data_IF_627144910224
#
_entry.id   IF_627144910224
#
_cell.length_a   1.000
_cell.length_b   1.000
_cell.length_c   1.000
_cell.angle_alpha   90.00
_cell.angle_beta   90.00
_cell.angle_gamma   90.00
#
_symmetry.space_group_name_H-M   'P 1'
#
loop_
_entity.id
_entity.type
_entity.pdbx_description
1 polymer ?
#
# COMPACT_ATOMS: atom_id res chain seq x y z
N UNK A 1 13.26 28.85 -29.61
CA UNK A 1 14.24 29.27 -28.09
C UNK A 1 14.12 28.12 -27.55
N UNK A 2 15.39 28.78 -26.99
CA UNK A 2 15.86 27.53 -25.72
C UNK A 2 14.88 27.34 -24.72
N UNK A 3 14.38 26.86 -24.26
CA UNK A 3 13.55 27.45 -23.05
C UNK A 3 14.79 26.66 -21.89
N UNK A 4 15.18 28.15 -21.10
CA UNK A 4 16.01 28.02 -20.19
C UNK A 4 15.39 27.33 -18.53
N UNK A 5 15.63 26.56 -18.18
CA UNK A 5 15.40 26.15 -16.79
C UNK A 5 16.01 26.63 -15.80
N UNK A 6 15.08 27.49 -14.44
CA UNK A 6 15.61 27.64 -13.94
C UNK A 6 17.12 27.23 -13.23
N UNK A 7 18.29 27.90 -12.53
CA UNK A 7 19.06 26.96 -11.99
C UNK A 7 18.92 26.16 -10.68
N UNK A 8 17.77 26.37 -10.15
CA UNK A 8 17.64 25.77 -9.30
C UNK A 8 17.08 23.79 -9.69
N UNK A 9 16.67 23.83 -11.07
CA UNK A 9 15.73 22.67 -11.43
C UNK A 9 17.29 22.04 -12.32
N UNK A 10 18.54 22.41 -12.42
CA UNK A 10 19.70 21.84 -13.71
C UNK A 10 20.52 20.90 -12.16
N UNK A 11 19.56 20.67 -10.69
CA UNK A 11 20.13 19.54 -10.29
C UNK A 11 19.50 17.82 -10.35
N UNK A 12 19.99 16.82 -10.53
CA UNK A 12 19.55 15.57 -10.91
C UNK A 12 19.08 15.35 -9.21
N UNK A 13 19.13 15.78 -7.97
CA UNK A 13 17.92 15.44 -7.16
C UNK A 13 16.75 16.09 -7.72
N UNK A 14 16.83 17.50 -8.07
CA UNK A 14 15.70 18.39 -8.30
C UNK A 14 15.02 17.15 -9.11
N UNK A 15 15.78 16.95 -10.27
CA UNK A 15 15.17 16.26 -11.26
C UNK A 15 14.81 14.79 -11.59
N UNK A 16 14.85 14.18 -10.30
CA UNK A 16 14.45 12.67 -9.69
C UNK A 16 12.84 13.21 -8.96
N UNK A 17 13.01 14.07 -8.53
CA UNK A 17 11.71 14.19 -7.43
C UNK A 17 11.28 14.87 -8.45
N UNK A 18 11.07 15.76 -9.09
CA UNK A 18 9.94 15.93 -10.49
C UNK A 18 9.74 14.84 -11.26
N UNK A 19 10.43 13.96 -11.68
CA UNK A 19 10.13 13.01 -12.49
C UNK A 19 9.28 11.49 -11.68
N UNK A 20 9.44 11.66 -10.56
CA UNK A 20 9.13 10.85 -9.66
C UNK A 20 7.30 11.51 -9.34
N UNK A 21 7.27 12.66 -8.96
CA UNK A 21 5.93 13.68 -8.50
C UNK A 21 4.89 13.12 -9.84
N UNK A 22 5.62 13.67 -11.39
CA UNK A 22 4.92 13.97 -12.33
C UNK A 22 4.45 12.37 -12.95
N UNK A 23 5.34 11.13 -12.80
CA UNK A 23 4.44 9.98 -13.33
C UNK A 23 3.87 9.77 -11.98
N UNK A 24 3.67 10.00 -10.76
CA UNK A 24 2.63 9.62 -9.52
C UNK A 24 1.38 10.38 -10.07
N UNK A 25 1.60 11.79 -10.48
CA UNK A 25 0.26 12.59 -10.67
C UNK A 25 0.19 11.99 -12.42
N UNK A 26 0.27 11.59 -13.49
CA UNK A 26 -0.17 11.17 -13.90
C UNK A 26 -1.24 9.48 -13.95
N UNK A 27 0.12 8.40 -12.57
CA UNK A 27 -0.62 7.48 -12.44
C UNK A 27 -1.99 8.02 -11.31
N UNK A 28 -1.77 8.78 -10.82
CA UNK A 28 -3.01 8.84 -9.84
C UNK A 28 -3.99 9.19 -10.76
N UNK A 29 -4.12 9.94 -11.92
CA UNK A 29 -5.00 10.93 -12.64
C UNK A 29 -5.91 9.27 -13.32
N UNK A 30 -4.80 8.67 -13.58
CA UNK A 30 -5.40 7.07 -14.66
C UNK A 30 -6.12 6.34 -13.59
N UNK A 31 -5.69 5.93 -12.40
CA UNK A 31 -5.97 4.96 -11.57
C UNK A 31 -7.66 5.65 -10.75
N UNK A 32 -7.83 7.13 -10.77
CA UNK A 32 -9.07 7.71 -10.45
C UNK A 32 -9.97 7.39 -12.02
N UNK A 33 -9.62 7.68 -12.93
CA UNK A 33 -10.26 7.39 -14.29
C UNK A 33 -10.55 5.93 -13.98
N UNK A 34 -9.86 4.76 -13.80
CA UNK A 34 -10.54 3.28 -13.41
C UNK A 34 -11.30 3.31 -12.63
N UNK A 35 -11.04 4.05 -11.74
CA UNK A 35 -12.21 3.47 -10.19
C UNK A 35 -13.54 4.13 -10.95
N UNK A 36 -13.87 5.52 -11.38
CA UNK A 36 -14.74 5.88 -12.11
C UNK A 36 -15.36 4.84 -13.25
N UNK A 37 -14.70 4.66 -13.87
CA UNK A 37 -15.19 3.74 -14.95
C UNK A 37 -15.44 2.18 -14.73
N UNK A 38 -15.06 1.76 -13.48
CA UNK A 38 -15.71 0.70 -13.19
C UNK A 38 -16.77 0.17 -12.54
N UNK A 39 -17.38 -0.71 -13.29
CA UNK A 39 -18.36 -1.27 -12.80
C UNK A 39 -18.76 -2.45 -11.55
N UNK A 40 -17.78 -2.69 -11.31
CA UNK A 40 -17.47 -3.37 -9.65
C UNK A 40 -16.84 -2.39 -8.85
N UNK A 41 -16.72 -2.19 -7.73
CA UNK A 41 -15.63 -1.09 -6.81
C UNK A 41 -14.91 -1.84 -6.40
N UNK A 42 -13.60 -1.91 -6.99
CA UNK A 42 -12.14 -2.55 -6.50
C UNK A 42 -11.78 -1.95 -5.35
N UNK A 43 -11.54 -2.61 -4.47
CA UNK A 43 -10.97 -1.42 -2.96
C UNK A 43 -9.52 -1.66 -3.61
N UNK A 44 -8.96 -2.36 -4.32
CA UNK A 44 -7.66 -2.22 -4.32
C UNK A 44 -6.91 -1.03 -5.21
N UNK A 45 -7.97 -0.30 -6.09
CA UNK A 45 -7.85 0.72 -7.07
C UNK A 45 -8.30 1.97 -5.99
N UNK A 46 -9.14 1.64 -5.11
CA UNK A 46 -8.79 3.10 -4.86
C UNK A 46 -7.30 3.24 -3.29
N UNK A 47 -7.49 2.03 -2.58
CA UNK A 47 -6.05 1.88 -1.98
C UNK A 47 -4.91 2.61 -2.62
N UNK A 48 -4.36 2.11 -4.46
CA UNK A 48 -3.26 2.42 -4.79
C UNK A 48 -3.37 4.27 -5.08
N UNK A 49 -4.89 4.81 -5.42
CA UNK A 49 -5.20 5.73 -6.07
C UNK A 49 -5.31 7.10 -4.77
N UNK A 50 -5.57 6.81 -3.96
CA UNK A 50 -5.60 7.72 -2.93
C UNK A 50 -4.26 7.45 -1.24
N UNK A 51 -3.64 6.29 -1.45
CA UNK A 51 -2.81 5.97 -0.17
C UNK A 51 -1.83 6.13 -1.05
N UNK A 52 -1.23 5.05 -1.74
CA UNK A 52 0.15 4.94 -1.79
C UNK A 52 0.74 5.47 -2.90
N UNK A 53 0.10 6.00 -4.04
CA UNK A 53 0.56 6.73 -5.14
C UNK A 53 0.81 8.13 -4.61
N UNK A 54 -0.02 8.82 -3.76
CA UNK A 54 -0.09 9.75 -3.21
C UNK A 54 1.05 9.87 -1.89
N UNK A 55 1.24 9.09 -1.31
CA UNK A 55 2.34 9.26 -0.49
C UNK A 55 3.57 8.78 -1.21
N UNK A 56 4.12 8.56 -2.39
CA UNK A 56 4.99 8.27 -3.00
C UNK A 56 4.90 10.01 -3.74
N UNK A 57 3.89 10.78 -4.26
CA UNK A 57 4.17 11.90 -4.78
C UNK A 57 4.57 12.66 -3.72
N UNK A 58 4.11 12.65 -2.60
CA UNK A 58 5.11 13.47 -1.56
C UNK A 58 6.05 13.82 -1.33
N UNK A 59 6.48 12.50 -1.34
CA UNK A 59 8.09 11.81 -1.04
C UNK A 59 8.84 12.49 -2.21
N UNK A 60 8.22 12.17 -3.49
CA UNK A 60 9.13 12.86 -4.73
C UNK A 60 8.80 14.66 -4.42
N UNK A 61 7.65 15.28 -4.19
CA UNK A 61 8.29 16.67 -4.33
C UNK A 61 9.13 16.66 -2.64
N UNK A 62 8.81 16.29 -1.72
CA UNK A 62 9.93 16.52 -0.81
C UNK A 62 11.53 15.80 -1.14
N UNK A 63 11.61 15.79 -1.86
CA UNK A 63 12.88 15.25 -2.58
C UNK A 63 13.10 16.37 -3.67
N UNK A 64 12.09 16.83 -4.21
CA UNK A 64 12.71 18.07 -5.20
C UNK A 64 12.83 19.44 -4.45
N UNK A 65 12.04 19.82 -3.46
CA UNK A 65 12.12 20.79 -2.37
C UNK A 65 13.15 20.49 -1.65
N UNK A 66 14.53 19.74 -1.36
CA UNK A 66 15.61 18.92 -0.83
C UNK A 66 16.52 19.44 -1.39
N UNK A 67 16.12 19.02 -3.21
CA UNK A 67 17.32 19.23 -4.10
C UNK A 67 17.20 20.97 -4.51
N UNK A 68 15.67 21.79 -4.35
CA UNK A 68 16.00 23.21 -4.70
C UNK A 68 16.83 23.72 -3.59
N UNK A 69 16.50 23.35 -2.36
CA UNK A 69 16.89 23.71 -1.06
C UNK A 69 18.23 23.78 -0.69
N UNK A 70 19.15 22.44 -1.20
CA UNK A 70 20.21 21.96 -1.13
C UNK A 70 21.20 22.89 -2.10
N UNK A 71 20.31 23.21 -3.28
CA UNK A 71 21.40 23.66 -4.35
C UNK A 71 21.39 25.30 -4.16
N UNK A 72 20.34 25.95 -3.32
CA UNK A 72 20.18 27.33 -3.33
C UNK A 72 21.02 27.32 -1.95
N UNK A 73 21.29 26.52 -0.94
CA UNK A 73 22.35 26.86 0.12
C UNK A 73 23.73 26.77 -0.33
N UNK A 74 24.05 25.76 -1.02
CA UNK A 74 25.83 25.39 -2.06
C UNK A 74 25.75 26.65 -2.88
N UNK A 75 24.80 27.48 -3.53
CA UNK A 75 24.71 28.70 -4.22
C UNK A 75 25.30 29.81 -3.31
N UNK A 76 24.33 29.85 -1.83
CA UNK A 76 24.78 30.78 -1.23
C UNK A 76 26.41 30.55 -0.64
N UNK A 77 26.68 29.56 -0.36
CA UNK A 77 28.18 29.24 0.06
C UNK A 77 29.22 29.42 -1.30
N UNK A 78 28.62 29.86 -2.30
CA UNK A 78 30.21 30.23 -3.61
C UNK A 78 30.57 28.80 -4.13
N UNK A 79 29.65 27.71 -3.51
CA UNK A 79 29.89 26.47 -4.11
C UNK A 79 30.04 26.12 -5.58
N UNK A 80 30.21 25.31 -6.74
CA UNK A 80 30.17 25.27 -8.04
C UNK A 80 28.74 24.89 -8.03
N UNK A 81 28.02 25.03 -9.37
CA UNK A 81 26.81 24.49 -9.28
C UNK A 81 26.62 23.01 -9.79
N UNK A 82 25.87 21.87 -9.35
CA UNK A 82 26.01 20.73 -10.18
C UNK A 82 25.32 21.18 -11.52
N UNK A 83 26.51 20.40 -12.54
CA UNK A 83 25.91 19.75 -13.54
C UNK A 83 25.30 18.52 -14.00
N UNK A 84 23.96 18.46 -14.37
CA UNK A 84 23.60 17.52 -15.25
C UNK A 84 24.65 16.31 -15.55
N UNK A 85 24.71 15.29 -15.45
CA UNK A 85 25.80 14.08 -16.61
C UNK A 85 25.28 13.78 -17.53
N UNK A 86 25.88 14.18 -18.48
CA UNK A 86 25.88 14.37 -20.35
C UNK A 86 25.87 12.43 -20.31
N UNK A 87 24.44 12.47 -20.56
CA UNK A 87 24.39 11.00 -21.01
C UNK A 87 25.09 10.82 -22.74
N UNK A 88 26.28 10.42 -22.95
CA UNK A 88 26.78 10.18 -24.28
C UNK A 88 26.74 8.36 -24.73
N UNK A 89 25.55 8.54 -25.27
CA UNK A 89 25.07 6.95 -25.92
C UNK A 89 26.34 6.47 -27.13
N UNK A 90 26.79 7.39 -27.67
CA UNK A 90 28.39 6.91 -28.37
C UNK A 90 29.29 6.37 -27.96
N UNK A 91 29.84 6.99 -26.41
CA UNK A 91 30.30 6.16 -25.40
C UNK A 91 30.02 4.86 -25.21
N UNK A 92 30.75 3.50 -25.17
CA UNK A 92 30.87 2.12 -24.67
C UNK A 92 30.32 2.12 -23.13
N UNK A 93 31.28 2.93 -22.28
CA UNK A 93 30.95 2.51 -21.01
C UNK A 93 29.89 3.30 -20.56
N UNK A 94 28.90 4.24 -21.10
CA UNK A 94 27.28 4.30 -20.66
C UNK A 94 26.22 3.62 -21.27
N UNK A 95 27.05 3.05 -22.41
CA UNK A 95 25.99 2.26 -23.19
C UNK A 95 25.98 0.59 -21.96
N UNK A 96 27.32 0.12 -21.37
CA UNK A 96 27.52 -1.22 -21.07
C UNK A 96 26.62 -0.56 -19.49
N UNK A 97 26.46 0.12 -18.84
CA UNK A 97 25.77 0.96 -17.46
C UNK A 97 24.56 1.14 -17.66
N UNK A 98 24.00 1.59 -18.75
CA UNK A 98 22.54 1.86 -19.22
C UNK A 98 21.89 0.04 -19.06
N UNK A 99 23.23 -0.91 -20.17
CA UNK A 99 22.56 -2.17 -20.13
C UNK A 99 22.67 -3.05 -18.89
N UNK A 100 23.53 -2.82 -18.36
CA UNK A 100 23.08 -3.39 -16.67
C UNK A 100 22.20 -2.95 -15.91
N UNK A 101 22.08 -1.57 -15.92
CA UNK A 101 20.51 -1.29 -15.23
C UNK A 101 19.25 -1.59 -15.65
N UNK A 102 19.59 -1.71 -16.66
CA UNK A 102 17.90 -1.93 -18.05
C UNK A 102 17.89 -3.50 -17.12
N UNK A 103 18.84 -4.34 -17.98
CA UNK A 103 18.86 -5.80 -17.59
C UNK A 103 18.60 -6.69 -16.39
N UNK A 104 19.32 -5.90 -15.19
CA UNK A 104 18.89 -6.49 -13.58
C UNK A 104 18.37 -5.35 -13.29
N UNK A 105 18.23 -4.37 -13.62
CA UNK A 105 16.83 -3.54 -12.41
C UNK A 105 15.61 -3.84 -12.92
N UNK A 106 15.12 -4.31 -14.40
CA UNK A 106 13.74 -4.20 -14.91
C UNK A 106 13.86 -5.46 -14.07
N UNK A 107 13.98 -6.72 -14.51
CA UNK A 107 13.33 -7.95 -13.41
C UNK A 107 13.51 -7.71 -12.64
N UNK A 108 14.47 -7.07 -11.65
CA UNK A 108 14.48 -6.93 -10.27
C UNK A 108 13.61 -6.47 -9.47
N UNK A 109 13.05 -5.04 -10.43
CA UNK A 109 11.46 -4.14 -10.21
C UNK A 109 10.38 -4.94 -10.55
N UNK A 110 10.27 -6.00 -11.75
CA UNK A 110 8.92 -6.36 -11.84
C UNK A 110 8.91 -7.41 -10.63
N UNK A 111 10.33 -8.56 -10.63
CA UNK A 111 10.05 -9.35 -9.31
C UNK A 111 9.90 -9.16 -8.10
N UNK A 112 10.18 -8.09 -7.93
CA UNK A 112 10.21 -7.06 -6.67
C UNK A 112 8.22 -6.95 -6.25
N UNK A 113 7.38 -6.50 -7.54
CA UNK A 113 6.34 -5.91 -7.69
C UNK A 113 5.27 -7.70 -8.06
N UNK A 114 5.75 -8.60 -8.46
CA UNK A 114 4.80 -9.53 -8.30
C UNK A 114 4.86 -10.26 -6.87
N UNK A 115 6.57 -10.62 -6.71
CA UNK A 115 6.79 -11.19 -5.46
C UNK A 115 5.61 -10.18 -3.93
N UNK A 116 6.21 -8.74 -3.96
CA UNK A 116 5.06 -8.05 -3.44
C UNK A 116 3.45 -8.47 -3.65
N UNK A 117 3.00 -8.38 -4.22
CA UNK A 117 1.59 -8.80 -4.64
C UNK A 117 1.20 -10.41 -3.78
N UNK A 118 2.03 -11.25 -4.41
CA UNK A 118 1.92 -12.77 -4.32
C UNK A 118 1.25 -12.53 -2.49
N UNK A 119 3.26 -11.92 -1.80
CA UNK A 119 3.18 -11.77 -0.32
C UNK A 119 1.61 -11.60 0.41
N UNK A 120 1.60 -9.90 0.00
CA UNK A 120 0.09 -9.89 0.12
C UNK A 120 -1.05 -10.37 0.32
N UNK A 121 -1.41 -11.63 -0.97
CA UNK A 121 -2.58 -12.05 -0.80
C UNK A 121 -2.61 -12.94 0.07
N UNK A 122 -1.28 -13.80 0.20
CA UNK A 122 -0.70 -14.88 0.76
C UNK A 122 -1.25 -14.67 2.28
N UNK A 123 -0.58 -13.09 2.88
CA UNK A 123 -0.62 -12.79 4.41
C UNK A 123 -2.53 -12.48 4.36
N UNK A 124 -3.71 -12.75 3.51
CA UNK A 124 -5.04 -12.01 3.43
C UNK A 124 -5.70 -13.99 3.27
N UNK A 125 -5.25 -14.83 3.93
CA UNK A 125 -5.57 -16.46 3.53
C UNK A 125 -5.94 -16.39 5.08
N UNK A 126 -6.56 -17.45 5.27
CA UNK A 126 -7.50 -17.75 6.23
C UNK A 126 -6.39 -18.92 6.94
N UNK A 127 -5.33 -19.37 6.52
CA UNK A 127 -4.10 -19.87 6.80
C UNK A 127 -2.71 -19.26 7.31
N UNK A 128 -2.78 -18.22 6.16
CA UNK A 128 -1.70 -17.20 7.33
C UNK A 128 -2.09 -16.81 8.69
N UNK A 129 -3.48 -16.00 8.41
CA UNK A 129 -4.46 -15.78 9.90
C UNK A 129 -3.82 -16.71 11.00
N UNK A 130 -4.79 -17.73 10.62
CA UNK A 130 -4.68 -19.20 12.01
C UNK A 130 -3.35 -19.70 11.94
N UNK A 131 -2.59 -19.43 11.53
CA UNK A 131 -1.04 -20.63 11.42
C UNK A 131 -0.15 -19.87 11.41
N UNK A 132 -0.02 -18.72 11.12
CA UNK A 132 1.32 -18.39 10.99
C UNK A 132 1.42 -18.06 12.99
N UNK A 133 0.81 -17.28 13.79
CA UNK A 133 1.02 -16.97 14.96
C UNK A 133 0.11 -17.92 15.65
N UNK A 134 1.07 -19.67 15.85
CA UNK A 134 0.02 -20.30 15.91
C UNK A 134 -0.46 -20.39 17.41
N UNK A 135 0.61 -20.16 18.21
CA UNK A 135 0.63 -19.74 20.00
C UNK A 135 -1.06 -19.11 20.73
N UNK A 136 -0.76 -17.65 19.99
CA UNK A 136 -1.86 -16.77 20.58
C UNK A 136 -3.23 -16.89 19.36
N UNK A 137 -2.99 -17.72 18.03
CA UNK A 137 -4.07 -17.62 17.55
C UNK A 137 -5.09 -19.05 16.93
N UNK A 138 -4.43 -20.44 17.25
CA UNK A 138 -4.88 -21.47 17.96
C UNK A 138 -6.28 -21.27 18.43
N UNK A 139 -6.59 -21.13 19.20
CA UNK A 139 -7.96 -21.41 19.95
C UNK A 139 -8.99 -20.39 18.87
N UNK A 140 -8.39 -19.02 17.98
CA UNK A 140 -9.03 -18.58 17.48
C UNK A 140 -9.36 -19.73 15.92
N UNK A 141 -8.71 -19.68 15.42
CA UNK A 141 -8.74 -20.79 14.64
C UNK A 141 -9.67 -21.80 14.26
N UNK A 142 -9.04 -22.51 15.53
CA UNK A 142 -10.03 -23.72 16.09
C UNK A 142 -11.66 -23.27 16.05
N UNK A 143 -12.48 -22.13 16.83
CA UNK A 143 -13.24 -21.80 16.84
C UNK A 143 -13.97 -21.27 15.58
N UNK A 144 -12.96 -20.84 14.50
CA UNK A 144 -13.06 -20.24 13.53
C UNK A 144 -13.66 -21.62 12.33
N UNK A 145 -13.15 -22.52 12.56
CA UNK A 145 -12.89 -23.80 11.57
C UNK A 145 -14.50 -24.54 12.13
N UNK A 146 -14.42 -24.48 13.16
CA UNK A 146 -16.02 -25.41 13.72
C UNK A 146 -17.76 -24.06 14.03
N UNK A 147 -16.47 -23.28 13.55
CA UNK A 147 -18.14 -21.72 13.72
C UNK A 147 -18.78 -21.57 12.50
N UNK A 148 -20.14 -20.74 12.68
CA UNK A 148 -20.87 -20.96 11.12
C UNK A 148 -20.42 -19.89 9.96
N UNK A 149 -19.18 -19.05 10.37
CA UNK A 149 -18.30 -18.57 9.45
C UNK A 149 -16.65 -18.96 8.71
N UNK A 150 -17.08 -20.82 9.50
CA UNK A 150 -15.95 -21.30 8.71
C UNK A 150 -15.43 -21.54 7.11
N UNK A 151 -16.63 -20.79 6.64
CA UNK A 151 -16.26 -20.24 4.92
C UNK A 151 -16.32 -19.09 4.27
N UNK A 152 -15.99 -17.99 5.28
CA UNK A 152 -16.41 -16.32 5.03
C UNK A 152 -14.66 -16.50 5.72
N UNK A 153 -14.21 -15.89 4.64
CA UNK A 153 -12.44 -15.92 4.90
C UNK A 153 -12.45 -14.57 6.01
N UNK A 154 -11.11 -14.84 6.98
CA UNK A 154 -11.12 -13.76 8.09
C UNK A 154 -11.13 -12.35 8.04
N UNK A 155 -10.58 -12.39 6.55
CA UNK A 155 -10.23 -10.93 6.30
C UNK A 155 -12.05 -9.80 5.72
N UNK A 156 -12.49 -10.78 5.72
CA UNK A 156 -13.73 -10.39 5.22
C UNK A 156 -14.36 -9.61 6.67
N UNK A 157 -13.97 -10.09 7.59
CA UNK A 157 -14.62 -9.71 8.97
C UNK A 157 -13.58 -8.72 9.54
N UNK A 158 -12.31 -8.93 9.66
CA UNK A 158 -11.22 -8.59 10.54
C UNK A 158 -10.10 -7.43 9.48
N UNK A 159 -10.35 -7.58 8.50
CA UNK A 159 -10.02 -6.16 7.74
C UNK A 159 -10.77 -5.48 6.88
N UNK A 160 -11.45 -6.05 6.46
CA UNK A 160 -13.20 -5.76 5.60
C UNK A 160 -12.32 -4.82 4.02
N UNK A 161 -13.79 -4.08 3.65
CA UNK A 161 -13.20 -3.27 2.51
C UNK A 161 -12.88 -1.72 2.91
N UNK A 162 -11.81 -1.02 2.13
CA UNK A 162 -11.91 0.40 2.25
C UNK A 162 -10.89 0.61 2.45
N UNK A 163 -10.02 1.90 2.26
CA UNK A 163 -8.40 1.60 2.77
C UNK A 163 -8.49 2.50 3.75
N UNK A 164 -9.20 3.01 4.58
CA UNK A 164 -9.24 3.03 6.20
C UNK A 164 -8.57 2.22 6.50
N UNK A 165 -9.26 1.04 6.89
CA UNK A 165 -9.80 -0.03 7.27
C UNK A 165 -8.37 -0.55 7.39
N UNK A 166 -7.84 -1.29 5.97
CA UNK A 166 -7.51 -1.90 5.48
C UNK A 166 -5.82 -0.91 6.30
N UNK A 167 -5.79 0.42 6.47
CA UNK A 167 -4.58 0.65 7.30
C UNK A 167 -4.51 0.23 7.99
N UNK A 168 -5.49 0.63 9.06
CA UNK A 168 -5.93 0.31 10.71
C UNK A 168 -5.74 -1.03 10.44
N UNK A 169 -5.77 -2.47 10.19
CA UNK A 169 -5.66 -3.61 9.93
C UNK A 169 -4.29 -3.94 9.90
N UNK A 170 -3.53 -3.46 9.28
CA UNK A 170 -1.99 -3.76 8.93
C UNK A 170 -1.31 -2.80 9.68
N UNK A 171 -1.67 -2.03 10.80
CA UNK A 171 -1.00 -0.92 11.61
C UNK A 171 -1.50 -1.77 12.72
N UNK A 172 -2.61 -2.55 13.08
CA UNK A 172 -2.63 -3.47 14.53
C UNK A 172 -2.41 -4.43 13.92
N UNK A 173 -2.06 -5.01 12.67
CA UNK A 173 -0.97 -6.26 13.01
C UNK A 173 0.34 -6.25 12.91
N UNK A 174 0.92 -4.99 12.61
CA UNK A 174 2.10 -4.78 12.71
C UNK A 174 2.85 -4.61 14.71
N UNK A 175 1.72 -3.82 15.07
CA UNK A 175 1.93 -4.22 17.03
C UNK A 175 1.63 -5.71 17.49
N UNK A 176 0.87 -6.50 16.83
CA UNK A 176 0.17 -7.67 16.98
C UNK A 176 1.69 -8.62 16.51
N UNK A 177 2.56 -8.08 15.39
CA UNK A 177 3.59 -8.95 15.10
C UNK A 177 4.90 -8.90 16.22
N UNK A 178 5.17 -7.53 16.51
CA UNK A 178 5.65 -6.44 17.46
C UNK A 178 5.61 -7.39 18.97
N UNK A 179 4.03 -7.58 19.38
CA UNK A 179 3.61 -8.21 20.43
C UNK A 179 3.73 -9.79 20.21
N UNK A 180 4.01 -10.69 19.38
CA UNK A 180 4.49 -11.88 19.30
C UNK A 180 5.72 -11.91 19.37
N UNK A 181 6.73 -11.19 18.53
CA UNK A 181 8.13 -11.30 18.60
C UNK A 181 8.30 -11.07 19.91
N UNK A 182 8.07 -9.88 20.90
CA UNK A 182 8.74 -9.67 22.25
C UNK A 182 8.06 -10.13 23.36
N UNK A 183 6.91 -11.20 23.06
CA UNK A 183 6.32 -12.06 23.70
C UNK A 183 5.27 -10.88 25.00
N UNK A 184 4.91 -9.99 24.26
CA UNK A 184 4.03 -8.57 24.82
C UNK A 184 2.82 -8.54 24.76
N UNK A 185 1.95 -10.18 25.30
CA UNK A 185 0.96 -9.82 25.38
C UNK A 185 -0.08 -10.96 26.24
N UNK A 186 -1.02 -10.10 26.80
CA UNK A 186 -2.15 -10.89 27.64
C UNK A 186 -1.96 -11.87 27.71
N UNK A 187 -2.25 -12.62 29.19
CA UNK A 187 -2.47 -14.44 29.23
C UNK A 187 -3.68 -14.27 30.40
N UNK A 188 -4.70 -14.75 30.13
CA UNK A 188 -5.42 -14.52 28.85
C UNK A 188 -5.89 -13.55 27.63
N UNK A 189 -5.94 -14.10 26.60
CA UNK A 189 -6.17 -12.95 25.29
C UNK A 189 -7.40 -12.29 25.89
N UNK A 190 -7.72 -11.40 25.85
CA UNK A 190 -9.28 -10.11 26.57
C UNK A 190 -9.78 -10.03 25.08
N UNK A 191 -10.62 -10.27 25.53
CA UNK A 191 -12.08 -9.95 24.19
C UNK A 191 -13.14 -8.76 25.29
N UNK A 192 -13.63 -8.26 24.45
CA UNK A 192 -13.89 -7.74 23.25
C UNK A 192 -12.12 -7.79 22.11
N UNK A 193 -12.31 -7.24 20.65
CA UNK A 193 -11.38 -6.33 20.37
C UNK A 193 -11.88 -5.11 20.03
N UNK A 194 -11.21 -4.03 20.77
CA UNK A 194 -11.82 -2.65 20.86
C UNK A 194 -11.62 -2.14 19.32
N UNK A 195 -11.02 -3.46 18.49
CA UNK A 195 -10.42 -2.54 16.93
C UNK A 195 -11.27 -3.28 15.76
N UNK A 196 -12.39 -4.05 16.40
CA UNK A 196 -13.32 -4.34 14.96
C UNK A 196 -14.39 -3.24 14.48
N UNK A 197 -14.48 -3.95 13.23
CA UNK A 197 -15.52 -2.64 12.68
C UNK A 197 -17.07 -2.67 13.54
N UNK A 198 -17.57 -1.66 12.70
CA UNK A 198 -18.86 -2.20 12.98
C UNK A 198 -19.99 -2.82 12.69
N UNK A 199 -20.82 -3.21 13.40
CA UNK A 199 -21.79 -4.32 12.64
C UNK A 199 -22.19 -4.19 11.15
N UNK A 200 -22.83 -3.36 10.73
CA UNK A 200 -22.94 -2.08 9.72
C UNK A 200 -22.19 -2.69 8.75
N UNK A 201 -20.93 -2.53 8.75
CA UNK A 201 -19.55 -2.69 7.81
C UNK A 201 -18.95 -4.06 7.95
N UNK A 202 -19.40 -4.97 8.68
CA UNK A 202 -19.06 -6.33 8.71
C UNK A 202 -20.73 -7.52 8.75
N UNK A 203 -21.25 -7.68 9.71
CA UNK A 203 -22.50 -8.56 9.69
C UNK A 203 -23.13 -7.93 8.73
N UNK A 204 -23.94 -6.90 8.75
CA UNK A 204 -25.00 -6.44 7.31
C UNK A 204 -24.60 -6.69 6.43
N UNK A 205 -23.32 -6.75 5.80
CA UNK A 205 -23.05 -6.95 4.60
C UNK A 205 -23.74 -8.29 3.73
N UNK A 206 -23.97 -9.76 5.06
CA UNK A 206 -24.77 -10.66 4.51
C UNK A 206 -25.45 -10.43 5.71
N UNK A 207 -25.86 -10.36 6.71
CA UNK A 207 -26.78 -10.20 7.64
C UNK A 207 -27.75 -8.87 7.73
N UNK A 208 -28.72 -9.24 6.62
CA UNK A 208 -29.90 -7.80 6.73
C UNK A 208 -30.64 -8.13 6.56
N UNK A 209 -31.88 -7.19 7.94
CA UNK A 209 -33.32 -7.57 8.12
C UNK A 209 -34.07 -8.15 7.13
N UNK A 210 -34.09 -8.16 5.68
CA UNK A 210 -34.94 -8.70 4.56
C UNK A 210 -34.22 -10.27 4.82
N UNK A 211 -33.47 -10.86 5.01
CA UNK A 211 -32.45 -12.24 5.18
C UNK A 211 -33.26 -13.05 5.74
N UNK A 212 -33.45 -12.10 7.41
CA UNK A 212 -34.01 -13.64 8.11
C UNK A 212 -35.25 -14.22 7.54
N UNK A 213 -35.43 -15.20 7.04
CA UNK A 213 -36.33 -16.24 6.99
C UNK A 213 -37.26 -16.20 8.26
N UNK A 214 -37.14 -16.24 9.71
CA UNK A 214 -37.48 -16.41 10.50
C UNK A 214 -38.66 -15.43 10.95
N UNK A 215 -38.47 -13.79 10.90
CA UNK A 215 -39.03 -12.68 10.90
C UNK A 215 -40.01 -12.97 9.60
N UNK A 216 -39.61 -13.21 8.34
CA UNK A 216 -40.85 -13.28 7.00
C UNK A 216 -41.76 -14.21 7.55
N UNK A 217 -41.84 -15.00 8.33
CA UNK A 217 -42.64 -16.11 8.98
C UNK A 217 -43.63 -15.63 9.34
N UNK A 218 -43.31 -14.91 10.47
CA UNK A 218 -43.96 -13.93 11.31
C UNK A 218 -45.07 -12.51 11.04
N UNK A 219 -44.58 -12.41 10.15
CA UNK A 219 -45.27 -11.32 9.33
C UNK A 219 -46.28 -11.77 8.73
N UNK A 220 -46.31 -13.22 7.49
CA UNK A 220 -47.38 -13.99 7.22
C UNK A 220 -49.04 -14.38 7.81
N UNK A 221 -48.52 -14.90 9.12
CA UNK A 221 -49.53 -15.19 10.17
C UNK A 221 -50.42 -14.17 10.50
#
# INVERSE_FOLDING_TARGET
>A
MRLKLPPSFTNPITLVGVTITTICFIVIGFLVVLEATAKEPNPYIGILAFIIVPSILMGGVAIAIFGIWRTNRRRREGKPEGKLPVLNFNNPAHRVGLMVVVVLGVPLVLASAVGSFGAYHAMETDQFCGTSCHVPMEPEYTAYQNGPHARVGCVKCHIGSGADWFVKSKLSGSYQLYSVAFNKFPRPIQTPIHNLRPAQQTCEQCHWPSQFFSQKLMHQT
#
